data_IF_936814928150
#
_entry.id   IF_936814928150
#
_cell.length_a   1.000
_cell.length_b   1.000
_cell.length_c   1.000
_cell.angle_alpha   90.00
_cell.angle_beta   90.00
_cell.angle_gamma   90.00
#
_symmetry.space_group_name_H-M   'P 1'
#
loop_
_entity.id
_entity.type
_entity.pdbx_description
1 polymer ?
#
# COMPACT_ATOMS: atom_id res chain seq x y z
N UNK A 1 -21.65 15.93 -4.76
CA UNK A 1 -22.19 17.25 -5.36
C UNK A 1 -20.87 17.78 -5.55
N UNK A 2 -21.35 18.76 -6.51
CA UNK A 2 -20.56 19.94 -6.96
C UNK A 2 -18.88 18.81 -7.60
N UNK A 3 -17.82 19.15 -7.47
CA UNK A 3 -16.62 19.08 -7.72
C UNK A 3 -15.92 17.44 -7.35
N UNK A 4 -16.16 17.20 -6.66
CA UNK A 4 -16.31 15.72 -5.89
C UNK A 4 -16.80 14.14 -6.77
N UNK A 5 -16.11 13.25 -7.12
CA UNK A 5 -16.24 11.86 -7.31
C UNK A 5 -16.22 11.10 -6.14
N UNK A 6 -16.80 9.82 -6.44
CA UNK A 6 -16.44 8.90 -4.83
C UNK A 6 -16.98 7.92 -5.67
N UNK A 7 -16.62 6.75 -5.27
CA UNK A 7 -16.27 5.75 -5.31
C UNK A 7 -16.30 5.00 -4.52
N UNK A 8 -17.43 3.61 -3.70
CA UNK A 8 -17.30 2.75 -2.56
C UNK A 8 -17.45 1.66 -3.01
N UNK A 9 -16.57 0.76 -2.65
CA UNK A 9 -16.21 -1.04 -2.55
C UNK A 9 -16.26 -1.42 -1.53
N UNK A 10 -17.14 -2.51 -0.92
CA UNK A 10 -17.61 -2.96 0.29
C UNK A 10 -16.38 -4.87 -0.31
N UNK A 11 -16.06 -4.93 0.60
CA UNK A 11 -14.17 -6.45 0.34
C UNK A 11 -14.38 -6.83 1.98
N UNK A 12 -14.91 -8.23 2.32
CA UNK A 12 -14.20 -9.21 2.71
C UNK A 12 -14.32 -8.41 4.81
N UNK A 13 -15.62 -7.60 4.62
CA UNK A 13 -15.93 -6.80 5.61
C UNK A 13 -15.15 -5.78 6.26
N UNK A 14 -14.48 -5.16 4.97
CA UNK A 14 -13.67 -4.04 4.83
C UNK A 14 -14.36 -3.02 3.92
N UNK A 15 -14.37 -1.95 3.79
CA UNK A 15 -14.98 -0.76 2.90
C UNK A 15 -13.71 0.04 2.61
N UNK A 16 -13.57 0.16 0.88
CA UNK A 16 -12.77 0.98 0.40
C UNK A 16 -13.81 2.43 -0.34
N UNK A 17 -13.36 3.25 -0.02
CA UNK A 17 -13.80 4.34 -0.69
C UNK A 17 -12.48 5.72 -1.59
N UNK A 18 -12.75 5.72 -2.73
CA UNK A 18 -11.47 6.76 -3.36
C UNK A 18 -12.93 7.99 -3.70
N UNK A 19 -11.90 9.08 -3.43
CA UNK A 19 -12.57 10.08 -3.29
C UNK A 19 -11.82 11.41 -4.42
N UNK A 20 -12.28 11.98 -5.03
CA UNK A 20 -11.69 12.06 -6.10
C UNK A 20 -12.01 13.79 -6.18
N UNK A 21 -11.17 14.73 -6.21
CA UNK A 21 -11.93 16.12 -5.94
C UNK A 21 -10.89 17.25 -7.23
N UNK A 22 -12.01 17.93 -8.37
CA UNK A 22 -11.28 18.47 -9.36
C UNK A 22 -11.83 20.08 -8.82
N UNK A 23 -10.59 20.85 -8.90
CA UNK A 23 -10.72 22.40 -8.61
C UNK A 23 -9.90 22.98 -10.22
N UNK A 24 -10.93 23.21 -10.76
CA UNK A 24 -10.95 23.96 -11.83
C UNK A 24 -10.18 25.33 -11.58
N UNK A 25 -8.59 25.99 -12.28
CA UNK A 25 -8.21 27.18 -12.20
C UNK A 25 -9.26 28.49 -12.61
N UNK A 26 -10.10 28.38 -13.34
CA UNK A 26 -11.06 29.21 -14.14
C UNK A 26 -12.50 28.85 -14.14
N UNK A 27 -13.32 29.70 -13.77
CA UNK A 27 -14.88 29.34 -13.25
C UNK A 27 -15.63 29.12 -14.48
N UNK A 28 -15.74 27.78 -15.30
CA UNK A 28 -17.51 26.81 -16.09
C UNK A 28 -17.04 25.87 -16.48
N UNK A 29 -17.23 24.80 -14.94
CA UNK A 29 -17.53 23.44 -14.98
C UNK A 29 -18.95 22.79 -15.31
N UNK A 30 -19.13 22.46 -16.07
CA UNK A 30 -20.21 21.24 -15.89
C UNK A 30 -19.93 19.76 -16.19
N UNK A 31 -20.25 19.48 -15.03
CA UNK A 31 -19.95 18.35 -14.22
C UNK A 31 -21.18 17.08 -15.32
N UNK A 32 -20.59 16.43 -16.29
CA UNK A 32 -21.25 15.18 -16.80
C UNK A 32 -21.15 14.11 -15.83
N UNK A 33 -21.99 13.60 -15.38
CA UNK A 33 -21.96 12.17 -14.69
C UNK A 33 -22.55 11.19 -15.99
N UNK A 34 -21.70 10.23 -15.95
CA UNK A 34 -22.16 8.89 -17.00
C UNK A 34 -21.49 7.59 -16.27
N UNK A 35 -22.83 7.04 -16.00
CA UNK A 35 -21.92 5.57 -15.19
C UNK A 35 -21.97 4.68 -17.04
N UNK A 36 -21.27 4.01 -16.47
CA UNK A 36 -20.99 2.95 -18.00
C UNK A 36 -20.41 1.84 -17.41
N UNK A 37 -20.84 0.60 -17.96
CA UNK A 37 -20.56 -0.66 -17.53
C UNK A 37 -20.92 -1.91 -16.64
N UNK A 38 -20.56 -3.18 -17.15
CA UNK A 38 -21.34 -4.48 -16.22
C UNK A 38 -20.39 -4.23 -14.61
N UNK A 39 -19.23 -4.09 -15.09
CA UNK A 39 -18.22 -4.76 -14.44
C UNK A 39 -17.53 -3.72 -13.54
N UNK A 40 -17.75 -2.07 -13.84
CA UNK A 40 -16.69 -1.09 -13.01
C UNK A 40 -17.68 0.05 -13.35
N UNK A 41 -17.70 1.25 -12.28
CA UNK A 41 -17.95 2.45 -12.84
C UNK A 41 -17.27 3.21 -13.42
N UNK A 42 -17.55 4.17 -14.05
CA UNK A 42 -17.20 5.14 -15.11
C UNK A 42 -17.54 6.40 -14.58
N UNK A 43 -16.51 7.51 -14.48
CA UNK A 43 -17.33 8.74 -14.40
C UNK A 43 -16.32 9.65 -15.43
N UNK A 44 -17.42 10.65 -16.20
CA UNK A 44 -16.37 11.30 -16.94
C UNK A 44 -16.77 12.75 -16.21
N UNK A 45 -16.08 13.78 -16.32
CA UNK A 45 -15.87 14.64 -15.69
C UNK A 45 -15.37 16.22 -17.13
N UNK A 46 -16.25 16.31 -17.35
CA UNK A 46 -16.42 17.51 -18.69
C UNK A 46 -16.32 18.93 -17.88
N UNK A 47 -14.60 19.88 -17.48
CA UNK A 47 -14.23 20.92 -17.85
C UNK A 47 -14.73 21.52 -19.07
N UNK A 48 -15.35 22.88 -19.29
CA UNK A 48 -15.29 23.74 -20.34
C UNK A 48 -14.09 24.04 -21.28
N UNK A 49 -13.77 24.95 -21.15
CA UNK A 49 -12.67 25.35 -21.82
C UNK A 49 -11.58 26.04 -20.80
N UNK A 50 -11.08 24.80 -19.81
CA UNK A 50 -10.07 24.72 -19.04
C UNK A 50 -9.08 24.74 -19.29
N UNK A 51 -7.76 25.52 -19.01
CA UNK A 51 -6.66 25.71 -19.35
C UNK A 51 -5.58 24.71 -18.66
N UNK A 52 -6.22 24.57 -17.39
CA UNK A 52 -5.45 24.01 -16.01
C UNK A 52 -6.37 23.90 -15.11
N UNK A 53 -6.00 22.49 -14.03
CA UNK A 53 -7.05 21.47 -13.56
C UNK A 53 -6.16 21.00 -12.37
N UNK A 54 -6.44 20.85 -11.03
CA UNK A 54 -6.08 20.42 -9.74
C UNK A 54 -6.52 18.90 -9.96
N UNK A 55 -6.39 18.12 -9.36
CA UNK A 55 -7.07 16.83 -9.42
C UNK A 55 -6.47 16.53 -7.80
N UNK A 56 -6.90 16.16 -6.89
CA UNK A 56 -6.91 15.61 -5.39
C UNK A 56 -7.77 14.45 -5.36
N UNK A 57 -6.92 12.97 -5.42
CA UNK A 57 -7.14 12.15 -5.23
C UNK A 57 -6.93 11.35 -3.65
N UNK A 58 -7.94 10.85 -3.24
CA UNK A 58 -7.90 9.88 -1.61
C UNK A 58 -8.11 8.72 -1.65
N UNK A 59 -7.71 7.89 -0.94
CA UNK A 59 -8.14 5.93 -0.40
C UNK A 59 -8.27 5.92 0.30
N UNK A 60 -9.13 6.04 1.20
CA UNK A 60 -9.66 5.73 2.40
C UNK A 60 -10.33 4.42 2.73
N UNK A 61 -9.45 3.74 3.93
CA UNK A 61 -10.26 2.27 4.38
C UNK A 61 -11.47 2.38 5.27
N UNK A 62 -12.45 1.98 5.92
CA UNK A 62 -13.31 1.88 7.11
C UNK A 62 -13.86 0.76 7.60
N UNK A 63 -14.98 0.36 8.45
CA UNK A 63 -15.69 -0.91 8.50
C UNK A 63 -16.89 -0.45 8.22
N UNK A 64 -17.28 0.47 7.90
CA UNK A 64 -18.77 0.61 6.95
C UNK A 64 -18.10 1.59 5.96
N UNK A 65 -18.60 1.85 5.33
CA UNK A 65 -18.95 2.12 3.75
C UNK A 65 -19.00 4.03 4.11
N UNK A 66 -19.78 4.09 4.74
CA UNK A 66 -20.44 5.47 5.49
C UNK A 66 -18.44 6.60 6.44
N UNK A 67 -18.09 5.18 6.64
CA UNK A 67 -16.55 5.75 7.86
C UNK A 67 -15.92 6.02 6.55
N UNK A 68 -15.74 4.77 5.32
CA UNK A 68 -14.48 5.28 4.88
C UNK A 68 -14.84 6.52 3.31
N UNK A 69 -16.47 6.78 3.23
CA UNK A 69 -16.39 7.90 2.17
C UNK A 69 -16.54 8.89 2.78
N UNK A 70 -16.59 9.64 4.21
CA UNK A 70 -16.44 11.01 5.40
C UNK A 70 -15.08 10.88 5.44
N UNK A 71 -14.42 9.81 5.55
CA UNK A 71 -12.89 10.09 5.82
C UNK A 71 -11.78 10.13 4.36
N UNK A 72 -12.82 10.11 2.60
CA UNK A 72 -12.11 10.39 1.83
C UNK A 72 -12.33 11.11 1.79
N UNK A 73 -14.26 11.58 1.54
CA UNK A 73 -13.96 13.14 1.30
C UNK A 73 -13.29 14.32 2.04
N UNK A 74 -13.21 13.82 3.13
CA UNK A 74 -12.35 15.21 4.15
C UNK A 74 -11.21 14.84 3.90
N UNK A 75 -10.42 14.06 3.53
CA UNK A 75 -9.43 14.32 2.92
C UNK A 75 -8.87 14.60 1.83
N UNK A 76 -9.66 14.25 0.64
CA UNK A 76 -9.37 15.34 -0.58
C UNK A 76 -9.86 16.83 -0.37
N UNK A 77 -10.95 17.40 0.61
CA UNK A 77 -10.94 18.60 0.31
C UNK A 77 -10.26 19.36 1.55
N UNK A 78 -9.21 18.84 2.34
CA UNK A 78 -8.03 19.56 3.44
C UNK A 78 -7.04 19.11 2.34
N UNK A 79 -6.80 18.33 1.51
CA UNK A 79 -5.40 18.29 0.59
C UNK A 79 -5.67 20.00 -0.42
N UNK A 80 -6.73 19.84 -0.60
CA UNK A 80 -7.80 20.87 -1.87
C UNK A 80 -7.27 22.17 -1.52
N UNK A 81 -7.37 22.70 -0.33
CA UNK A 81 -7.81 23.51 0.62
C UNK A 81 -6.16 23.93 0.91
N UNK A 82 -5.00 22.93 0.74
CA UNK A 82 -3.45 23.38 0.99
C UNK A 82 -2.86 23.55 -0.30
N UNK A 83 -3.37 23.73 -1.38
CA UNK A 83 -2.78 23.49 -2.61
C UNK A 83 -1.98 22.83 -2.88
N UNK A 84 -1.45 22.40 -4.07
CA UNK A 84 -0.75 21.54 -4.88
C UNK A 84 1.12 21.99 -4.49
N UNK A 85 1.45 23.87 -4.29
CA UNK A 85 2.23 23.91 -3.97
C UNK A 85 3.33 23.37 -2.56
N UNK A 86 1.99 23.39 -1.63
CA UNK A 86 1.65 23.45 -0.05
C UNK A 86 2.36 22.11 0.00
N UNK A 87 1.54 20.73 -0.22
CA UNK A 87 1.82 19.61 -0.56
C UNK A 87 2.94 18.97 -1.15
N UNK A 88 3.10 19.62 -2.20
CA UNK A 88 4.58 19.40 -3.03
C UNK A 88 5.59 19.91 -2.14
N UNK A 89 5.60 21.12 -1.52
CA UNK A 89 6.93 21.21 -0.17
C UNK A 89 7.37 19.68 0.80
N UNK A 90 5.67 19.89 1.61
CA UNK A 90 5.89 18.93 2.60
C UNK A 90 6.14 17.35 1.80
N UNK A 91 6.08 16.68 0.87
CA UNK A 91 6.20 15.66 -0.05
C UNK A 91 7.90 16.02 -0.14
N UNK A 92 8.45 16.47 -0.60
CA UNK A 92 9.95 16.93 -1.60
C UNK A 92 10.56 17.10 0.16
N UNK A 93 9.95 17.89 1.02
CA UNK A 93 10.89 17.57 2.15
C UNK A 93 10.66 15.91 2.84
N UNK A 94 9.79 15.21 3.04
CA UNK A 94 9.80 13.99 3.70
C UNK A 94 10.59 13.23 2.58
N UNK A 95 10.96 13.45 1.14
CA UNK A 95 12.17 12.52 0.55
C UNK A 95 13.19 12.89 0.65
N UNK A 96 13.48 14.30 1.07
CA UNK A 96 14.71 14.76 0.77
C UNK A 96 15.07 14.21 2.26
N UNK A 97 14.45 13.89 3.53
CA UNK A 97 14.69 13.39 4.99
C UNK A 97 15.09 12.35 4.66
N UNK A 98 14.08 11.51 4.30
CA UNK A 98 14.07 10.17 3.64
C UNK A 98 15.64 9.51 2.87
N UNK A 99 15.98 10.09 1.76
CA UNK A 99 16.91 9.98 1.15
C UNK A 99 18.30 10.73 1.79
N UNK A 100 18.41 11.31 2.70
CA UNK A 100 19.49 12.06 3.69
C UNK A 100 20.28 10.75 4.43
N UNK A 101 19.28 9.96 4.65
CA UNK A 101 19.54 8.49 5.69
C UNK A 101 20.56 7.99 4.92
N UNK A 102 20.48 7.55 3.81
CA UNK A 102 21.67 6.63 3.27
C UNK A 102 21.53 6.78 1.81
N UNK A 103 22.71 6.51 1.36
CA UNK A 103 22.92 6.62 -0.27
C UNK A 103 23.94 5.34 -0.45
N UNK A 104 23.83 5.06 -2.53
CA UNK A 104 24.97 4.54 -2.84
C UNK A 104 25.72 5.35 -3.66
N UNK A 105 27.07 5.01 -4.05
CA UNK A 105 27.26 5.95 -5.87
C UNK A 105 28.00 4.55 -6.20
N UNK A 106 28.03 4.00 -7.50
CA UNK A 106 28.68 3.04 -8.36
C UNK A 106 28.99 3.67 -9.02
N UNK A 107 30.45 3.65 -9.68
CA UNK A 107 31.12 4.63 -10.72
C UNK A 107 32.00 3.91 -12.19
N UNK A 108 31.74 2.43 -11.96
CA UNK A 108 32.59 1.38 -12.55
C UNK A 108 32.40 1.17 -13.95
N UNK A 109 30.89 1.17 -14.17
CA UNK A 109 30.18 0.51 -15.34
C UNK A 109 28.89 0.89 -15.31
N UNK A 110 28.35 0.50 -16.59
CA UNK A 110 27.14 0.56 -17.20
C UNK A 110 25.98 -0.38 -16.13
N UNK A 111 26.71 -1.34 -15.83
CA UNK A 111 26.51 -2.52 -14.65
C UNK A 111 26.06 -1.78 -13.25
N UNK A 112 26.95 -0.94 -12.55
CA UNK A 112 26.68 0.09 -11.51
C UNK A 112 25.64 0.86 -11.66
N UNK A 113 25.60 1.38 -12.59
CA UNK A 113 25.00 2.52 -13.05
C UNK A 113 22.98 1.55 -12.87
N UNK A 114 22.93 0.56 -13.40
CA UNK A 114 21.78 -0.58 -13.01
C UNK A 114 21.79 -0.75 -11.58
N UNK A 115 22.94 -1.22 -10.80
CA UNK A 115 22.55 -1.95 -9.84
C UNK A 115 22.20 -0.69 -8.44
N UNK A 116 23.03 0.86 -9.22
CA UNK A 116 22.72 1.50 -7.90
C UNK A 116 20.91 1.78 -7.94
N UNK A 117 20.58 2.24 -9.73
CA UNK A 117 18.99 2.25 -9.70
C UNK A 117 18.31 1.09 -9.22
N UNK A 118 18.77 0.08 -8.77
CA UNK A 118 17.63 -1.19 -8.60
C UNK A 118 17.89 -0.74 -6.89
N UNK A 119 19.01 -0.46 -6.49
CA UNK A 119 18.85 -0.37 -4.76
C UNK A 119 17.99 0.88 -4.62
N UNK A 120 17.97 2.17 -5.36
CA UNK A 120 17.25 3.24 -5.22
C UNK A 120 15.75 3.04 -5.33
N UNK A 121 15.39 2.08 -5.79
CA UNK A 121 13.94 1.69 -6.75
C UNK A 121 13.65 0.47 -5.77
N UNK A 122 14.31 -0.38 -4.75
CA UNK A 122 13.90 -1.14 -3.81
C UNK A 122 13.72 -0.39 -2.47
N UNK A 123 14.22 1.34 -2.22
CA UNK A 123 14.00 1.93 -1.01
C UNK A 123 12.77 2.52 -0.84
N UNK A 124 12.45 3.15 -2.47
CA UNK A 124 11.48 4.15 -3.33
C UNK A 124 9.96 3.00 -2.74
N UNK A 125 10.29 1.65 -3.52
CA UNK A 125 9.03 0.91 -3.07
C UNK A 125 8.53 0.61 -1.49
N UNK A 126 9.81 0.40 -0.95
CA UNK A 126 9.78 0.09 0.21
C UNK A 126 8.57 0.94 1.53
N UNK A 127 9.41 2.28 1.06
CA UNK A 127 8.78 3.97 1.91
C UNK A 127 7.37 4.12 0.84
N UNK A 128 6.88 3.87 -0.46
CA UNK A 128 5.46 4.14 -0.95
C UNK A 128 4.57 2.76 0.06
N UNK A 129 4.96 1.74 0.41
CA UNK A 129 4.69 0.96 1.10
C UNK A 129 4.58 0.22 2.42
N UNK A 130 5.13 1.82 3.18
CA UNK A 130 4.99 2.02 5.13
C UNK A 130 3.53 2.08 5.18
N UNK A 131 3.34 1.98 6.55
CA UNK A 131 2.26 2.59 6.91
C UNK A 131 0.64 1.49 6.73
N UNK A 132 0.68 0.42 5.89
CA UNK A 132 -0.28 -0.42 5.97
C UNK A 132 -0.98 -0.88 7.33
N UNK A 133 -1.69 -1.79 7.42
CA UNK A 133 -1.91 -3.06 8.95
C UNK A 133 -1.30 -4.14 8.20
N UNK A 134 -1.31 -4.39 7.20
CA UNK A 134 -0.27 -5.82 6.54
C UNK A 134 0.79 -5.13 5.86
N UNK A 135 1.89 -6.11 6.03
CA UNK A 135 3.04 -5.90 4.84
C UNK A 135 3.03 -6.10 3.19
N UNK A 136 3.10 -6.00 2.33
CA UNK A 136 3.00 -6.12 0.75
C UNK A 136 2.85 -6.82 0.90
N UNK A 137 2.25 -7.40 -0.88
CA UNK A 137 2.41 -8.96 -1.28
C UNK A 137 3.37 -8.58 -2.30
N UNK A 138 4.72 -9.73 -1.88
CA UNK A 138 6.14 -10.05 -2.40
C UNK A 138 6.25 -9.83 -3.94
N UNK A 139 5.16 -10.53 -4.66
CA UNK A 139 4.97 -10.60 -6.19
C UNK A 139 4.38 -8.97 -6.07
N UNK A 140 3.65 -8.03 -6.09
CA UNK A 140 2.71 -7.31 -6.40
C UNK A 140 3.67 -6.11 -6.32
N UNK A 141 4.31 -5.68 -5.31
CA UNK A 141 4.32 -4.66 -4.47
C UNK A 141 3.48 -3.83 -4.07
N UNK A 142 3.61 -2.17 -4.04
CA UNK A 142 2.91 -1.60 -3.49
C UNK A 142 1.50 -1.59 -4.50
N UNK A 143 2.04 -1.67 -5.52
CA UNK A 143 0.96 -1.49 -6.87
C UNK A 143 0.75 -3.02 -7.95
N UNK A 144 -0.53 -3.33 -8.36
CA UNK A 144 -0.85 -4.16 -9.20
C UNK A 144 -1.51 -3.50 -10.41
N UNK A 145 -1.27 -3.26 -11.36
CA UNK A 145 -1.05 -2.68 -12.79
C UNK A 145 -1.89 -3.79 -13.84
N UNK A 146 -2.40 -4.98 -13.20
CA UNK A 146 -3.03 -5.48 -14.13
C UNK A 146 -4.51 -6.24 -13.22
N UNK A 147 -5.89 -5.74 -14.40
CA UNK A 147 -6.82 -6.66 -13.92
C UNK A 147 -6.79 -8.13 -13.48
N UNK A 148 -5.79 -8.67 -13.97
CA UNK A 148 -6.00 -10.28 -13.41
C UNK A 148 -5.47 -10.22 -11.58
N UNK A 149 -6.38 -11.06 -11.09
CA UNK A 149 -5.99 -11.58 -9.93
C UNK A 149 -5.22 -12.45 -9.51
N UNK A 150 -3.96 -11.53 -8.89
CA UNK A 150 -3.05 -12.44 -8.25
C UNK A 150 -3.36 -13.39 -7.05
N UNK A 151 -3.27 -14.14 -7.22
CA UNK A 151 -3.94 -15.46 -5.88
C UNK A 151 -3.03 -15.35 -5.06
N UNK A 152 -1.74 -14.76 -4.69
CA UNK A 152 -1.11 -14.96 -4.05
C UNK A 152 -1.04 -14.04 -3.07
N UNK A 153 -1.60 -14.48 -1.63
CA UNK A 153 -1.37 -13.96 -0.20
C UNK A 153 -0.04 -13.84 0.41
N UNK A 154 0.46 -13.36 1.67
CA UNK A 154 1.58 -12.65 1.87
C UNK A 154 2.37 -13.75 2.91
N UNK A 155 3.88 -14.33 1.57
CA UNK A 155 4.66 -15.36 1.42
C UNK A 155 5.57 -15.12 2.38
N UNK A 156 6.19 -15.55 3.51
CA UNK A 156 7.12 -14.80 4.71
C UNK A 156 8.46 -15.43 4.82
N UNK A 157 8.73 -16.57 4.13
CA UNK A 157 9.70 -17.14 3.92
C UNK A 157 10.31 -16.50 2.68
N UNK A 158 11.24 -16.59 1.84
CA UNK A 158 12.67 -16.38 1.14
C UNK A 158 11.32 -15.14 0.51
N UNK A 159 10.43 -14.88 0.19
CA UNK A 159 10.05 -13.73 -0.83
C UNK A 159 9.71 -12.49 -0.11
N UNK A 160 9.73 -12.56 1.00
CA UNK A 160 9.08 -11.40 2.04
C UNK A 160 10.44 -10.84 2.62
N UNK A 161 11.69 -11.97 3.25
CA UNK A 161 13.02 -11.88 3.65
C UNK A 161 13.63 -10.84 2.78
N UNK A 162 14.32 -11.25 1.55
CA UNK A 162 14.72 -10.66 0.16
C UNK A 162 14.32 -8.99 0.10
N UNK A 163 12.75 -8.79 0.50
CA UNK A 163 12.27 -7.45 0.55
C UNK A 163 12.81 -6.36 1.88
N UNK A 164 12.90 -7.91 2.36
CA UNK A 164 12.84 -6.98 4.36
C UNK A 164 14.20 -6.72 4.17
N UNK A 165 15.01 -7.79 4.45
CA UNK A 165 16.68 -7.84 4.88
C UNK A 165 17.66 -6.43 4.71
N UNK A 166 17.52 -5.90 3.07
CA UNK A 166 18.38 -4.77 3.18
C UNK A 166 17.90 -3.28 3.75
N UNK A 167 16.88 -3.67 3.91
CA UNK A 167 16.41 -2.00 4.84
C UNK A 167 17.09 -1.50 5.91
N UNK A 168 17.04 -2.39 6.97
CA UNK A 168 18.33 -2.07 8.23
C UNK A 168 19.68 -1.95 7.90
N UNK A 169 20.16 -2.88 6.73
CA UNK A 169 21.47 -2.24 6.53
C UNK A 169 21.54 -1.01 5.32
N UNK A 170 20.60 -0.77 5.04
CA UNK A 170 20.38 0.52 4.24
C UNK A 170 20.03 1.87 5.54
N UNK A 171 19.92 1.59 6.49
CA UNK A 171 19.87 2.92 7.65
C UNK A 171 18.25 2.93 7.42
N UNK A 172 16.98 1.88 6.85
CA UNK A 172 15.71 2.34 7.15
C UNK A 172 15.23 1.12 7.82
N UNK A 173 15.52 0.94 8.99
CA UNK A 173 14.77 -0.03 9.74
C UNK A 173 13.52 0.15 10.12
N UNK A 174 12.90 1.33 9.82
CA UNK A 174 11.45 2.08 10.34
C UNK A 174 10.69 1.41 9.51
N UNK A 175 11.02 0.86 8.07
CA UNK A 175 10.25 0.60 7.18
C UNK A 175 9.96 -0.81 7.58
N UNK A 176 10.24 -1.23 8.43
CA UNK A 176 9.88 -2.73 8.84
C UNK A 176 9.21 -2.69 10.24
N UNK A 177 8.49 -1.63 10.57
CA UNK A 177 7.40 -1.79 11.49
C UNK A 177 5.65 -2.12 11.10
N UNK A 178 5.67 -2.14 9.99
CA UNK A 178 4.65 -2.71 9.16
C UNK A 178 4.53 -3.99 9.44
N UNK A 179 6.05 -4.88 9.17
CA UNK A 179 6.48 -6.30 9.14
C UNK A 179 6.17 -6.65 10.04
N UNK A 180 7.04 -6.19 11.31
CA UNK A 180 7.11 -6.36 12.59
C UNK A 180 5.34 -6.45 13.56
N UNK A 181 4.64 -5.57 13.47
CA UNK A 181 3.62 -5.10 13.76
C UNK A 181 2.43 -6.59 13.87
N UNK A 182 2.17 -6.25 12.02
CA UNK A 182 1.94 -7.71 11.81
C UNK A 182 2.09 -9.14 12.28
N UNK A 183 2.94 -9.68 12.29
CA UNK A 183 3.89 -10.94 13.20
C UNK A 183 3.30 -10.38 14.45
N UNK A 184 3.45 -9.71 15.23
CA UNK A 184 3.35 -9.47 16.83
C UNK A 184 1.83 -9.50 16.50
N UNK A 185 1.15 -8.81 15.81
CA UNK A 185 -0.54 -9.34 15.81
C UNK A 185 -1.41 -10.40 15.59
N UNK A 186 -0.41 -11.29 14.79
CA UNK A 186 -0.71 -12.94 14.35
C UNK A 186 -0.20 -13.99 15.64
N UNK A 187 0.40 -13.50 16.86
CA UNK A 187 1.06 -14.72 17.84
C UNK A 187 -0.14 -15.15 18.68
N UNK A 188 -1.77 -14.53 18.76
CA UNK A 188 -2.63 -15.55 19.05
C UNK A 188 -2.67 -16.63 18.12
N UNK A 189 -2.84 -16.25 16.86
CA UNK A 189 -3.43 -17.17 15.48
C UNK A 189 -1.96 -18.17 15.98
N UNK A 190 -0.71 -17.66 15.66
CA UNK A 190 0.29 -18.42 15.98
C UNK A 190 0.26 -19.62 16.91
N UNK A 191 -0.06 -19.11 17.91
CA UNK A 191 0.24 -20.13 19.13
C UNK A 191 -0.97 -21.00 19.73
N UNK A 192 -2.11 -20.61 18.51
CA UNK A 192 -3.03 -21.89 18.43
C UNK A 192 -3.13 -22.49 17.52
N UNK A 193 -1.85 -21.89 16.30
CA UNK A 193 -1.39 -23.31 15.31
C UNK A 193 -0.46 -24.03 16.00
N UNK A 194 0.54 -23.60 17.09
CA UNK A 194 1.43 -24.37 17.58
C UNK A 194 0.81 -25.68 18.40
N UNK A 195 -0.41 -25.34 18.97
CA UNK A 195 -1.29 -26.40 19.63
C UNK A 195 -2.37 -27.51 18.62
N UNK A 196 -2.93 -26.66 17.46
CA UNK A 196 -3.44 -27.69 16.60
C UNK A 196 -2.73 -28.23 15.78
N UNK A 197 -1.52 -28.00 15.20
CA UNK A 197 -0.91 -28.34 14.12
C UNK A 197 0.31 -29.19 14.47
N UNK A 198 0.74 -28.43 15.79
CA UNK A 198 2.31 -29.40 16.12
C UNK A 198 2.40 -30.18 17.39
N UNK A 199 1.28 -29.98 17.79
CA UNK A 199 0.72 -30.66 19.17
C UNK A 199 2.26 -29.75 20.48
N UNK A 200 2.19 -29.00 20.54
CA UNK A 200 3.12 -28.32 21.28
C UNK A 200 3.00 -27.05 21.54
N UNK A 201 3.67 -26.51 22.73
CA UNK A 201 3.56 -25.46 23.19
C UNK A 201 4.37 -24.48 22.79
N UNK A 202 3.91 -22.96 22.09
CA UNK A 202 4.83 -21.89 21.70
C UNK A 202 4.16 -21.35 20.54
N UNK A 203 4.82 -20.76 19.76
CA UNK A 203 3.95 -20.11 18.51
C UNK A 203 4.61 -20.96 17.01
N UNK A 204 3.45 -21.10 16.14
CA UNK A 204 3.90 -21.83 14.79
C UNK A 204 3.23 -20.66 13.80
N UNK A 205 4.07 -19.51 13.21
CA UNK A 205 3.48 -18.76 12.55
C UNK A 205 3.75 -19.32 11.41
N UNK A 206 2.77 -18.89 10.63
CA UNK A 206 2.19 -19.41 9.29
C UNK A 206 3.53 -19.12 8.03
N UNK A 207 3.71 -19.99 7.47
CA UNK A 207 4.48 -19.44 6.22
C UNK A 207 4.02 -18.38 5.08
N UNK A 208 2.28 -18.76 4.68
CA UNK A 208 1.57 -18.24 3.84
C UNK A 208 0.12 -17.90 4.53
N UNK A 209 0.05 -16.70 4.32
CA UNK A 209 -1.49 -16.04 5.67
C UNK A 209 -2.12 -15.25 4.30
N UNK A 210 -3.33 -14.66 4.98
CA UNK A 210 -3.91 -13.78 4.51
C UNK A 210 -3.61 -12.64 4.88
N UNK A 211 -3.87 -11.49 5.05
CA UNK A 211 -4.07 -10.12 5.49
C UNK A 211 -4.45 -10.00 6.91
N UNK A 212 -5.09 -10.50 7.29
CA UNK A 212 -5.43 -11.32 8.46
C UNK A 212 -4.86 -12.46 9.59
N UNK A 213 -3.68 -12.76 8.75
CA UNK A 213 -2.84 -13.28 9.42
C UNK A 213 -2.99 -14.90 9.81
N UNK A 214 -3.76 -15.58 8.78
CA UNK A 214 -4.98 -16.44 9.13
C UNK A 214 -3.66 -17.28 7.67
N UNK A 215 -3.42 -18.85 8.00
CA UNK A 215 -2.35 -19.91 7.55
C UNK A 215 -3.61 -19.99 6.23
N UNK A 216 -3.04 -19.91 4.90
CA UNK A 216 -3.85 -20.18 3.86
C UNK A 216 -3.08 -21.95 3.12
N UNK A 217 -4.25 -22.31 2.61
CA UNK A 217 -4.03 -23.85 2.55
C UNK A 217 -2.90 -24.30 1.44
N UNK A 218 -1.94 -23.59 1.21
CA UNK A 218 -1.17 -24.30 0.55
C UNK A 218 -0.34 -24.85 0.68
N UNK A 219 -0.63 -26.42 0.60
CA UNK A 219 -0.04 -27.64 1.25
C UNK A 219 0.98 -27.82 1.25
N UNK A 220 2.21 -27.78 0.96
CA UNK A 220 3.29 -27.82 0.57
C UNK A 220 4.18 -26.70 1.48
N UNK A 221 4.06 -25.54 1.75
CA UNK A 221 4.98 -24.76 2.92
C UNK A 221 4.02 -24.73 4.49
N UNK A 222 3.18 -25.69 4.37
CA UNK A 222 2.43 -25.59 6.19
C UNK A 222 3.97 -26.22 7.22
N UNK A 223 4.80 -26.67 6.96
CA UNK A 223 5.99 -26.97 7.94
C UNK A 223 7.12 -26.15 7.94
N UNK A 224 7.29 -24.97 6.93
CA UNK A 224 7.95 -24.11 7.35
C UNK A 224 8.08 -23.38 8.71
N UNK A 225 9.49 -23.97 9.17
CA UNK A 225 9.63 -22.91 10.53
C UNK A 225 11.02 -21.63 10.55
N UNK A 226 11.16 -21.30 9.37
CA UNK A 226 11.93 -20.35 9.29
C UNK A 226 10.90 -18.98 9.56
N UNK A 227 9.89 -18.42 9.23
CA UNK A 227 9.31 -17.53 9.54
C UNK A 227 9.28 -17.32 10.86
N UNK A 228 9.38 -18.52 11.99
CA UNK A 228 8.81 -17.88 13.07
C UNK A 228 10.33 -17.25 13.67
N UNK A 229 11.74 -17.68 13.19
CA UNK A 229 12.73 -17.25 13.16
C UNK A 229 13.15 -15.83 13.23
N UNK A 230 12.19 -15.34 12.45
CA UNK A 230 12.46 -13.89 11.96
C UNK A 230 11.81 -12.56 12.75
N UNK A 231 11.70 -13.02 13.96
CA UNK A 231 10.52 -12.53 14.64
C UNK A 231 11.76 -12.27 16.12
#
# INVERSE_FOLDING_TARGET
TGNMLIITQELQGKCCCAAMKIVPQRESANTILSLRGEHGAQCDFSTGRVCEAELYITLEVGDTVEEAREKAMRRASEAADKSFDTLFMTHAESWTAFWEKSAISLHEDENSDFLENLWYLNLYYANCAKGGESPEHFCNGPWNFYHDFVPWNHFFHYNMQLSTFPLEAADHGELLDTYYNFRIQQLPIAKRYAVQIKNTNGAFYADVCDGYGRQDRYGGVRNNCTCGAQI
#
